data_IF_014470394632
#
_entry.id   IF_014470394632
#
_cell.length_a   1.000
_cell.length_b   1.000
_cell.length_c   1.000
_cell.angle_alpha   90.00
_cell.angle_beta   90.00
_cell.angle_gamma   90.00
#
_symmetry.space_group_name_H-M   'P 1'
#
loop_
_entity.id
_entity.type
_entity.pdbx_description
1 polymer ?
#
# COMPACT_ATOMS: atom_id res chain seq x y z
N UNK A 1 6.36 15.03 14.25
CA UNK A 1 5.51 14.02 14.20
C UNK A 1 6.80 13.42 13.27
N UNK A 2 7.41 12.00 13.23
CA UNK A 2 7.92 11.37 12.18
C UNK A 2 7.26 10.54 11.16
N UNK A 3 7.49 10.82 9.54
CA UNK A 3 6.58 9.82 9.06
C UNK A 3 7.61 9.83 8.14
N UNK A 4 7.94 8.06 7.48
CA UNK A 4 8.93 7.31 6.57
C UNK A 4 7.62 6.79 5.75
N UNK A 5 8.45 7.14 4.28
CA UNK A 5 7.90 5.63 3.11
C UNK A 5 8.85 4.92 3.08
N UNK A 6 7.92 3.77 3.46
CA UNK A 6 8.90 2.27 3.67
C UNK A 6 8.45 1.03 2.30
N UNK A 7 9.30 0.46 2.03
CA UNK A 7 9.45 -0.30 1.39
C UNK A 7 10.26 -1.75 1.53
N UNK A 8 10.07 -2.88 1.67
CA UNK A 8 10.66 -4.07 1.83
C UNK A 8 10.73 -5.01 0.68
N UNK A 9 11.90 -6.23 0.51
CA UNK A 9 11.73 -7.07 -0.63
C UNK A 9 12.16 -7.76 0.64
N UNK A 10 11.99 -9.47 -0.08
CA UNK A 10 11.73 -10.44 0.78
C UNK A 10 11.99 -11.60 -0.33
N UNK A 11 13.08 -12.58 0.56
CA UNK A 11 13.20 -13.85 -0.13
C UNK A 11 12.52 -14.85 -0.92
N UNK A 12 10.99 -14.52 -0.81
CA UNK A 12 9.73 -15.17 -1.17
C UNK A 12 8.46 -14.84 -0.76
N UNK A 13 7.71 -15.44 -1.49
CA UNK A 13 5.86 -14.43 -1.11
C UNK A 13 6.16 -14.46 0.49
N UNK A 14 5.40 -13.69 1.63
CA UNK A 14 5.44 -13.37 2.58
C UNK A 14 6.72 -13.85 3.41
N UNK A 15 7.74 -14.43 2.85
CA UNK A 15 9.09 -14.36 3.59
C UNK A 15 10.02 -13.63 4.21
N UNK A 16 10.76 -14.07 4.93
CA UNK A 16 12.28 -13.21 5.43
C UNK A 16 12.52 -11.77 4.48
N UNK A 17 12.42 -10.64 5.08
CA UNK A 17 12.83 -9.50 5.22
C UNK A 17 14.34 -9.95 4.20
N UNK A 18 15.03 -8.95 3.49
CA UNK A 18 15.83 -9.14 2.12
C UNK A 18 16.88 -8.25 2.01
N UNK A 19 15.67 -6.67 2.02
CA UNK A 19 16.37 -5.46 1.68
C UNK A 19 14.77 -4.36 2.26
N UNK A 20 15.44 -3.92 3.40
CA UNK A 20 14.50 -2.95 3.83
C UNK A 20 15.01 -1.17 3.75
N UNK A 21 14.26 -0.10 2.70
CA UNK A 21 14.63 1.16 2.55
C UNK A 21 13.31 2.13 3.03
N UNK A 22 13.69 2.88 3.20
CA UNK A 22 12.98 4.43 3.79
C UNK A 22 13.41 5.60 3.72
N UNK A 23 12.49 6.29 3.28
CA UNK A 23 12.76 7.73 3.25
C UNK A 23 12.19 8.89 4.00
N UNK A 24 12.64 9.78 4.55
CA UNK A 24 11.30 10.71 5.47
C UNK A 24 11.07 11.46 4.87
N UNK A 25 9.87 12.23 5.50
CA UNK A 25 8.45 13.23 4.71
C UNK A 25 8.30 13.99 5.87
N UNK A 26 8.04 15.14 5.18
CA UNK A 26 7.38 15.90 6.63
C UNK A 26 6.15 16.96 5.52
N UNK A 27 5.27 17.75 6.53
CA UNK A 27 4.66 18.65 5.71
C UNK A 27 5.59 19.75 5.98
N UNK A 28 5.76 20.56 5.11
CA UNK A 28 6.07 22.37 5.36
C UNK A 28 5.51 23.06 4.97
N UNK A 29 5.25 24.64 5.76
CA UNK A 29 4.39 25.60 5.15
C UNK A 29 5.16 26.62 4.06
N UNK A 30 4.41 26.35 2.93
CA UNK A 30 5.09 27.15 1.95
C UNK A 30 4.03 28.81 1.18
N UNK A 31 4.03 29.57 1.15
CA UNK A 31 3.18 30.62 0.94
C UNK A 31 1.56 30.59 1.18
N UNK A 32 1.38 30.04 2.13
CA UNK A 32 0.35 29.90 3.26
C UNK A 32 -0.39 28.51 2.80
N UNK A 33 -0.04 27.52 2.28
CA UNK A 33 -0.01 25.77 2.18
C UNK A 33 0.82 24.84 2.55
N UNK A 34 0.12 23.70 3.12
CA UNK A 34 0.89 22.74 3.36
C UNK A 34 1.74 22.41 2.47
N UNK A 35 3.13 22.07 2.35
CA UNK A 35 3.29 21.04 1.09
C UNK A 35 4.01 19.82 1.78
N UNK A 36 3.90 18.31 1.15
CA UNK A 36 4.60 17.43 1.33
C UNK A 36 5.86 17.32 0.53
N UNK A 37 6.77 17.54 1.33
CA UNK A 37 8.57 17.06 0.89
C UNK A 37 8.91 16.08 1.61
N UNK A 38 10.00 15.30 0.34
CA UNK A 38 11.42 14.63 1.48
C UNK A 38 11.87 15.35 2.31
N UNK A 39 12.60 14.60 3.35
CA UNK A 39 13.45 15.14 3.32
C UNK A 39 14.69 14.81 3.15
N UNK A 40 16.46 14.90 3.56
CA UNK A 40 17.35 14.60 3.13
C UNK A 40 17.52 13.05 4.17
N UNK A 41 17.14 12.31 4.73
CA UNK A 41 17.36 11.11 5.58
C UNK A 41 16.29 10.19 4.49
N UNK A 42 17.70 9.10 4.13
CA UNK A 42 17.26 7.96 3.77
C UNK A 42 18.08 6.89 4.00
N UNK A 43 17.73 5.62 4.06
CA UNK A 43 18.24 4.59 4.30
C UNK A 43 17.86 3.64 3.56
N UNK A 44 18.50 2.58 3.39
CA UNK A 44 18.55 1.37 2.66
C UNK A 44 19.54 0.31 3.26
N UNK A 45 19.28 -1.32 3.61
CA UNK A 45 19.85 -1.87 4.06
C UNK A 45 19.46 -3.70 3.55
N UNK A 46 20.45 -4.22 3.59
CA UNK A 46 20.37 -5.26 3.04
C UNK A 46 20.51 -6.95 4.10
N UNK A 47 19.38 -7.82 4.35
CA UNK A 47 19.84 -8.87 5.34
C UNK A 47 19.62 -10.25 4.16
N UNK A 48 20.42 -11.46 5.33
CA UNK A 48 20.27 -12.65 5.24
C UNK A 48 19.33 -13.03 5.65
N UNK A 49 18.91 -13.62 4.71
CA UNK A 49 17.80 -14.38 4.86
C UNK A 49 17.94 -15.93 5.81
N UNK A 50 16.97 -16.52 6.29
CA UNK A 50 17.00 -18.13 6.84
C UNK A 50 17.06 -19.27 5.51
N UNK A 51 17.04 -18.76 4.77
CA UNK A 51 16.36 -19.41 3.36
C UNK A 51 16.66 -18.67 1.99
N UNK A 52 17.85 -19.64 1.30
CA UNK A 52 17.88 -19.36 -0.06
C UNK A 52 16.66 -18.62 -0.77
N UNK A 53 17.15 -17.31 -1.67
CA UNK A 53 15.90 -16.85 -2.12
C UNK A 53 15.68 -17.64 -3.33
N UNK A 54 14.50 -17.13 -3.44
CA UNK A 54 13.33 -18.26 -4.40
C UNK A 54 13.59 -17.26 -5.81
N UNK A 55 13.21 -18.12 -7.01
CA UNK A 55 13.79 -17.36 -8.32
C UNK A 55 13.05 -16.79 -8.61
N UNK A 56 11.31 -16.74 -8.25
CA UNK A 56 10.06 -15.38 -8.41
C UNK A 56 10.62 -14.57 -7.68
N UNK A 57 11.16 -14.49 -6.38
CA UNK A 57 11.72 -13.16 -5.76
C UNK A 57 12.44 -12.52 -6.60
N UNK A 58 13.72 -13.24 -6.85
CA UNK A 58 14.79 -13.00 -7.63
C UNK A 58 14.19 -12.11 -8.86
N UNK A 59 13.27 -13.02 -10.02
CA UNK A 59 12.77 -12.20 -11.21
C UNK A 59 12.10 -10.65 -10.81
N UNK A 60 11.69 -10.53 -9.31
CA UNK A 60 10.85 -9.34 -9.20
C UNK A 60 12.31 -8.23 -8.55
N UNK A 61 12.88 -8.70 -7.71
CA UNK A 61 13.93 -7.80 -7.31
C UNK A 61 15.42 -7.51 -7.56
N UNK A 62 15.56 -8.61 -8.28
CA UNK A 62 16.73 -8.89 -8.91
C UNK A 62 18.38 -9.16 -7.74
N UNK A 63 17.87 -9.22 -6.41
CA UNK A 63 18.94 -9.47 -5.18
C UNK A 63 19.26 -11.14 -5.49
N UNK A 64 20.39 -11.00 -5.47
CA UNK A 64 21.39 -12.47 -5.01
C UNK A 64 21.35 -13.20 -3.73
N UNK A 65 21.35 -14.34 -3.42
CA UNK A 65 21.96 -14.84 -2.63
C UNK A 65 23.46 -14.26 -2.11
N UNK A 66 24.36 -13.81 -3.30
CA UNK A 66 26.00 -13.50 -3.16
C UNK A 66 25.73 -12.17 -3.09
N UNK A 67 24.85 -11.49 -2.75
CA UNK A 67 24.28 -10.23 -2.77
C UNK A 67 23.88 -10.10 -0.83
N UNK A 68 23.42 -11.13 -0.73
CA UNK A 68 23.14 -10.61 0.73
C UNK A 68 23.54 -11.98 1.85
N UNK A 69 24.71 -12.58 1.36
CA UNK A 69 25.37 -13.89 2.53
C UNK A 69 26.39 -13.25 3.68
N UNK A 70 26.42 -12.63 3.37
CA UNK A 70 27.65 -11.49 4.38
C UNK A 70 26.85 -10.66 4.76
N UNK A 71 25.32 -10.06 5.16
CA UNK A 71 24.37 -9.00 5.70
C UNK A 71 24.18 -9.73 7.00
N UNK A 72 23.66 -8.96 7.85
CA UNK A 72 23.40 -9.27 9.20
C UNK A 72 22.43 -9.97 9.13
N UNK A 73 21.67 -11.00 9.75
CA UNK A 73 20.43 -11.88 9.89
C UNK A 73 19.10 -11.05 9.81
N UNK A 74 18.53 -11.05 8.87
CA UNK A 74 17.06 -10.57 8.88
C UNK A 74 16.28 -10.13 9.95
N UNK A 75 16.75 -11.27 11.24
CA UNK A 75 16.23 -10.34 12.78
C UNK A 75 16.92 -9.29 13.40
N UNK A 76 17.95 -8.70 12.68
CA UNK A 76 18.45 -7.80 13.42
C UNK A 76 18.47 -6.57 12.58
N UNK A 77 17.25 -6.60 11.81
CA UNK A 77 16.38 -5.38 11.39
C UNK A 77 16.41 -4.08 12.33
N UNK A 78 16.23 -3.25 12.47
CA UNK A 78 16.15 -1.66 13.30
C UNK A 78 15.63 -0.69 12.43
N UNK A 79 14.82 0.44 12.70
CA UNK A 79 14.92 1.45 12.20
C UNK A 79 16.07 2.10 12.63
N UNK A 80 16.56 2.91 12.00
CA UNK A 80 17.57 4.02 12.12
C UNK A 80 17.47 4.61 13.58
N UNK A 81 18.11 5.02 14.27
CA UNK A 81 17.36 5.49 15.65
C UNK A 81 16.64 7.01 15.28
N UNK A 82 17.96 8.03 14.12
CA UNK A 82 16.91 9.44 13.90
C UNK A 82 15.85 9.16 12.78
N UNK A 83 15.18 8.23 12.53
CA UNK A 83 14.25 7.71 11.34
C UNK A 83 13.03 6.34 11.67
N UNK A 84 13.11 6.51 13.65
CA UNK A 84 11.66 5.98 13.88
C UNK A 84 10.41 6.54 13.74
N UNK A 85 9.51 5.90 12.79
CA UNK A 85 7.93 6.71 12.42
C UNK A 85 7.26 6.54 13.60
N UNK A 86 6.76 7.36 13.18
CA UNK A 86 5.27 7.53 13.75
C UNK A 86 3.94 6.81 12.72
N UNK A 87 4.09 7.53 11.96
CA UNK A 87 3.50 6.88 10.66
C UNK A 87 4.60 6.27 9.33
N UNK A 88 3.98 5.33 9.33
CA UNK A 88 4.84 4.42 7.95
C UNK A 88 3.45 4.14 7.05
N UNK A 89 4.55 4.92 5.78
CA UNK A 89 3.83 5.05 4.48
C UNK A 89 4.01 4.10 3.31
N UNK A 90 3.62 2.83 3.13
CA UNK A 90 3.86 2.27 1.57
C UNK A 90 2.79 2.58 0.60
N UNK A 91 3.09 1.20 -0.17
CA UNK A 91 2.24 0.45 -1.46
C UNK A 91 1.75 -0.86 -1.20
N UNK A 92 0.86 -1.18 -0.37
CA UNK A 92 0.58 -2.18 0.09
C UNK A 92 1.28 -2.77 1.12
N UNK A 93 1.60 -1.04 2.58
CA UNK A 93 2.18 -1.15 3.13
C UNK A 93 1.60 -2.67 4.44
N UNK A 94 0.97 -2.99 4.84
CA UNK A 94 0.60 -4.12 5.13
C UNK A 94 1.47 -5.55 5.15
N UNK A 95 2.10 -5.27 4.32
CA UNK A 95 3.14 -6.43 3.68
C UNK A 95 4.21 -6.11 4.42
N UNK A 96 4.78 -4.86 4.29
CA UNK A 96 5.77 -4.38 4.43
C UNK A 96 5.98 -4.38 6.17
N UNK A 97 4.97 -4.30 6.88
CA UNK A 97 4.67 -4.12 8.59
C UNK A 97 5.05 -5.86 8.83
N UNK A 98 3.87 -6.58 8.15
CA UNK A 98 4.49 -8.15 8.33
C UNK A 98 5.78 -8.71 8.12
N UNK A 99 6.28 -7.99 6.95
CA UNK A 99 7.91 -8.61 6.95
C UNK A 99 8.49 -7.91 7.94
N UNK A 100 8.00 -6.47 8.18
CA UNK A 100 9.41 -6.22 9.86
C UNK A 100 8.99 -6.94 10.96
N UNK A 101 7.47 -7.27 11.18
CA UNK A 101 7.27 -8.18 12.33
C UNK A 101 7.76 -9.46 12.43
N UNK A 102 8.37 -10.28 11.42
CA UNK A 102 8.61 -11.26 11.13
C UNK A 102 10.47 -11.42 11.36
N UNK A 103 10.73 -10.05 10.98
CA UNK A 103 11.87 -9.94 11.63
C UNK A 103 12.15 -9.53 13.15
N UNK A 104 11.10 -9.65 13.91
CA UNK A 104 11.01 -9.21 15.26
C UNK A 104 11.36 -7.95 15.55
N UNK A 105 10.62 -7.18 15.26
CA UNK A 105 10.38 -5.60 15.20
C UNK A 105 9.20 -5.27 15.69
N UNK A 106 8.86 -4.84 16.76
CA UNK A 106 7.70 -4.34 17.36
C UNK A 106 7.17 -3.28 16.24
N UNK A 107 5.83 -3.29 15.83
CA UNK A 107 5.10 -1.87 15.25
C UNK A 107 3.74 -1.73 15.58
N UNK A 108 3.46 -2.08 16.86
CA UNK A 108 2.59 -1.42 17.84
C UNK A 108 2.20 0.00 17.70
N UNK A 109 3.06 0.66 17.77
CA UNK A 109 3.60 2.09 17.42
C UNK A 109 3.06 2.66 16.17
N UNK A 110 3.41 1.82 15.18
CA UNK A 110 3.15 2.56 13.76
C UNK A 110 1.76 2.85 13.63
N UNK A 111 1.52 3.80 12.46
CA UNK A 111 0.19 4.47 12.07
C UNK A 111 0.69 4.15 10.55
N UNK A 112 -0.58 3.28 10.11
CA UNK A 112 -0.02 2.35 8.48
C UNK A 112 -0.91 3.43 7.62
N UNK A 113 -0.31 3.66 6.64
CA UNK A 113 -1.18 4.50 5.78
C UNK A 113 -0.69 3.90 4.51
N UNK A 114 -1.75 3.43 3.81
CA UNK A 114 -1.48 2.26 2.12
C UNK A 114 -1.99 3.54 1.22
N UNK A 115 -1.08 3.34 0.24
CA UNK A 115 -0.82 4.12 -0.93
C UNK A 115 -1.91 3.45 -2.27
N UNK A 116 -1.71 2.53 -2.29
CA UNK A 116 -2.71 1.40 -2.68
C UNK A 116 -4.22 1.66 -2.54
N UNK A 117 -4.42 0.97 -1.25
CA UNK A 117 -5.68 1.36 -0.70
C UNK A 117 -6.35 2.61 -1.32
N UNK A 118 -5.67 4.00 -0.80
CA UNK A 118 -5.72 5.61 -1.18
C UNK A 118 -5.99 5.47 -2.59
N UNK A 119 -5.30 4.98 -3.59
CA UNK A 119 -5.24 5.03 -4.97
C UNK A 119 -6.61 4.24 -5.69
N UNK A 120 -6.41 3.18 -5.20
CA UNK A 120 -8.12 2.01 -5.40
C UNK A 120 -9.28 3.41 -5.33
N UNK A 121 -9.32 4.09 -4.12
CA UNK A 121 -10.44 4.75 -3.71
C UNK A 121 -10.27 6.13 -4.60
N UNK A 122 -9.27 6.71 -4.77
CA UNK A 122 -9.24 7.81 -5.54
C UNK A 122 -9.49 7.49 -7.21
N UNK A 123 -8.82 6.70 -7.96
CA UNK A 123 -9.14 6.25 -9.21
C UNK A 123 -9.79 4.41 -9.60
N UNK A 124 -10.74 4.62 -9.11
CA UNK A 124 -11.09 3.07 -8.76
C UNK A 124 -11.44 2.42 -10.39
N UNK A 125 -11.34 3.12 -11.25
CA UNK A 125 -11.72 2.71 -12.49
C UNK A 125 -10.31 2.62 -13.60
N UNK A 126 -9.15 2.60 -12.98
CA UNK A 126 -7.73 2.50 -13.40
C UNK A 126 -8.00 1.12 -13.71
N UNK A 127 -7.19 0.83 -15.22
CA UNK A 127 -6.89 -0.50 -15.54
C UNK A 127 -6.08 -1.39 -14.44
N UNK A 128 -5.06 -0.73 -13.47
CA UNK A 128 -3.99 -1.48 -13.15
C UNK A 128 -3.82 -0.41 -11.64
N UNK A 129 -3.94 -0.43 -10.56
CA UNK A 129 -2.82 -0.29 -9.24
C UNK A 129 -1.56 -0.51 -8.58
N UNK A 130 -0.97 -1.20 -9.78
CA UNK A 130 0.19 -2.00 -9.34
C UNK A 130 1.54 -0.20 -9.32
N UNK A 131 2.36 0.17 -8.49
CA UNK A 131 3.25 0.93 -8.17
C UNK A 131 4.07 1.56 -9.65
N UNK A 132 3.90 0.42 -10.42
CA UNK A 132 4.57 1.26 -11.87
C UNK A 132 3.20 1.76 -12.38
N UNK A 133 2.16 0.94 -12.67
CA UNK A 133 0.71 1.68 -13.39
C UNK A 133 1.03 2.95 -13.00
N UNK A 134 0.19 3.13 -11.25
CA UNK A 134 0.22 4.19 -11.19
C UNK A 134 1.59 5.46 -11.26
N UNK A 135 2.81 5.29 -10.93
CA UNK A 135 3.70 6.09 -11.52
C UNK A 135 3.36 6.52 -12.68
N UNK A 136 2.96 5.51 -14.24
CA UNK A 136 2.89 6.21 -14.85
C UNK A 136 1.76 7.18 -15.22
N UNK A 137 0.35 6.89 -14.55
CA UNK A 137 -0.39 7.50 -14.34
C UNK A 137 -0.54 9.17 -14.03
N UNK A 138 0.18 9.02 -12.48
CA UNK A 138 0.66 10.37 -12.17
C UNK A 138 1.70 11.00 -12.82
N UNK A 139 2.65 10.84 -13.59
CA UNK A 139 3.31 11.13 -14.09
C UNK A 139 3.16 12.22 -15.54
N UNK A 140 3.69 13.56 -15.46
CA UNK A 140 4.25 14.61 -16.43
C UNK A 140 5.16 14.20 -17.56
N UNK A 141 6.13 13.09 -17.19
CA UNK A 141 6.63 12.78 -18.31
C UNK A 141 7.19 11.42 -18.07
N UNK A 142 6.29 10.61 -18.98
CA UNK A 142 6.47 9.18 -19.09
C UNK A 142 7.39 8.96 -19.59
N UNK A 143 8.24 9.40 -20.07
CA UNK A 143 9.83 9.03 -20.86
C UNK A 143 10.56 9.46 -19.63
N UNK A 144 10.64 9.97 -18.23
CA UNK A 144 11.59 10.09 -16.97
C UNK A 144 10.82 9.09 -16.36
N UNK A 145 9.78 8.97 -16.14
CA UNK A 145 9.37 7.32 -15.42
C UNK A 145 9.74 6.12 -15.90
N UNK A 146 9.91 6.20 -17.09
CA UNK A 146 10.28 5.11 -17.93
C UNK A 146 11.12 4.59 -17.12
N UNK A 147 12.47 5.41 -17.65
CA UNK A 147 14.00 5.33 -17.11
C UNK A 147 14.02 5.06 -15.69
N UNK A 148 13.05 5.71 -15.08
CA UNK A 148 13.18 5.65 -13.03
C UNK A 148 12.94 3.73 -13.10
N UNK A 149 11.70 3.40 -13.41
CA UNK A 149 11.11 1.82 -13.18
C UNK A 149 12.41 1.23 -14.14
N UNK A 150 12.98 0.70 -14.61
CA UNK A 150 13.92 -0.28 -15.78
C UNK A 150 15.01 -0.46 -15.25
N UNK A 151 15.50 0.92 -13.71
CA UNK A 151 16.37 0.32 -12.61
C UNK A 151 15.73 0.19 -11.39
N UNK A 152 14.53 -0.01 -11.35
CA UNK A 152 14.17 -0.06 -10.18
C UNK A 152 13.31 -1.35 -9.68
N UNK A 153 14.30 -2.28 -8.77
CA UNK A 153 13.82 -3.37 -8.35
C UNK A 153 14.37 -2.86 -6.96
N UNK A 154 15.27 -2.27 -6.15
CA UNK A 154 15.31 -1.65 -5.27
C UNK A 154 14.02 -0.93 -4.37
N UNK A 155 13.86 -1.51 -2.92
CA UNK A 155 13.34 -1.27 -2.39
C UNK A 155 13.25 0.65 -2.13
N UNK A 156 14.61 1.66 -1.64
CA UNK A 156 14.69 2.50 -2.03
C UNK A 156 14.07 3.37 -3.50
N UNK A 157 14.29 2.39 -4.57
CA UNK A 157 13.45 3.72 -5.77
C UNK A 157 11.97 2.95 -5.58
N UNK A 158 11.91 2.15 -4.84
CA UNK A 158 9.89 2.21 -4.89
C UNK A 158 9.36 2.64 -3.61
N UNK A 159 10.36 3.20 -2.81
CA UNK A 159 9.92 4.67 -1.94
C UNK A 159 9.94 5.69 -2.30
N UNK A 160 10.72 5.92 -3.70
CA UNK A 160 11.02 7.00 -4.45
C UNK A 160 9.49 7.69 -5.07
N UNK A 161 8.79 6.70 -5.96
CA UNK A 161 8.20 6.03 -6.76
C UNK A 161 6.77 6.20 -5.87
N UNK A 162 6.71 5.58 -4.88
CA UNK A 162 5.86 5.87 -3.70
C UNK A 162 5.61 7.18 -3.46
N UNK A 163 6.66 8.26 -3.12
CA UNK A 163 6.61 8.90 -2.32
C UNK A 163 5.94 10.56 -3.55
N UNK A 164 5.94 10.33 -4.86
CA UNK A 164 5.29 10.42 -5.92
C UNK A 164 4.42 10.28 -6.76
N UNK A 165 3.73 9.54 -6.07
CA UNK A 165 2.34 8.54 -6.20
C UNK A 165 1.85 9.78 -5.05
N UNK A 166 2.21 9.47 -3.76
CA UNK A 166 1.63 9.73 -2.50
C UNK A 166 1.16 11.48 -3.00
N UNK A 167 2.63 11.93 -3.43
CA UNK A 167 2.69 13.42 -3.64
C UNK A 167 1.30 13.94 -4.25
N UNK A 168 0.85 13.29 -5.56
CA UNK A 168 -0.16 13.33 -6.64
C UNK A 168 -1.68 13.39 -5.62
N UNK A 169 -1.51 12.05 -4.75
CA UNK A 169 -2.92 11.94 -3.66
C UNK A 169 -3.04 13.16 -3.14
N UNK A 170 -1.95 13.40 -2.13
CA UNK A 170 -2.36 14.54 -1.46
C UNK A 170 -2.42 15.80 -2.18
N UNK A 171 -1.91 16.42 -3.07
CA UNK A 171 -2.31 17.13 -3.69
C UNK A 171 -4.19 17.59 -4.20
N UNK A 172 -4.47 16.31 -4.96
CA UNK A 172 -5.62 15.92 -5.17
C UNK A 172 -6.75 15.77 -4.29
N UNK A 173 -6.43 15.75 -3.37
CA UNK A 173 -7.07 15.75 -2.26
C UNK A 173 -7.30 16.50 -1.22
N UNK A 174 -6.27 17.63 -1.10
CA UNK A 174 -6.20 18.83 -0.64
C UNK A 174 -5.83 18.45 0.99
N UNK A 175 -5.01 17.51 1.01
CA UNK A 175 -4.68 17.05 2.50
C UNK A 175 -3.44 17.87 3.12
N UNK A 176 -3.81 18.40 4.38
CA UNK A 176 -3.06 19.44 5.04
C UNK A 176 -2.17 18.52 6.09
N UNK A 177 -2.37 17.79 6.65
CA UNK A 177 -1.62 16.87 7.77
C UNK A 177 -1.57 15.27 7.69
N UNK A 178 -0.20 14.61 8.50
CA UNK A 178 -0.57 13.53 8.46
C UNK A 178 -1.23 12.67 9.00
N UNK A 179 -1.85 13.15 10.17
CA UNK A 179 -3.29 13.00 10.80
C UNK A 179 -4.80 12.57 9.82
N UNK A 180 -4.88 13.92 9.27
CA UNK A 180 -5.33 13.73 8.10
C UNK A 180 -5.88 12.42 6.86
N UNK A 181 -4.20 12.33 6.38
CA UNK A 181 -3.41 11.55 5.34
C UNK A 181 -3.58 10.13 6.14
N UNK A 182 -3.56 10.03 7.36
CA UNK A 182 -4.50 8.67 7.77
C UNK A 182 -5.36 8.42 7.85
N UNK A 183 -6.51 9.27 8.10
CA UNK A 183 -8.10 9.21 8.67
C UNK A 183 -8.28 8.61 6.51
N UNK A 184 -7.90 9.33 5.98
CA UNK A 184 -8.06 9.15 4.84
C UNK A 184 -7.73 8.10 3.89
N UNK A 185 -6.50 7.23 4.28
CA UNK A 185 -5.92 6.05 3.89
C UNK A 185 -7.01 5.09 4.56
N UNK A 186 -7.50 4.86 5.93
CA UNK A 186 -8.05 3.90 7.13
C UNK A 186 -9.92 4.25 6.08
N UNK A 187 -10.15 5.25 5.75
CA UNK A 187 -11.09 4.90 5.18
C UNK A 187 -10.74 4.46 3.72
N UNK A 188 -10.20 4.25 2.89
CA UNK A 188 -9.42 3.90 1.72
C UNK A 188 -9.53 2.64 1.87
N UNK A 189 -9.34 2.14 2.79
CA UNK A 189 -8.62 0.65 2.97
C UNK A 189 -10.29 -0.09 2.79
N UNK A 190 -11.36 0.74 3.04
CA UNK A 190 -12.72 -0.55 2.72
C UNK A 190 -12.73 -0.36 1.25
N UNK A 191 -12.66 -1.25 0.69
CA UNK A 191 -12.63 -0.97 -1.39
C UNK A 191 -14.29 -0.54 -1.80
N UNK A 192 -14.67 0.19 -2.72
CA UNK A 192 -15.34 1.03 -3.56
C UNK A 192 -16.12 -0.31 -4.48
N UNK A 193 -14.98 -0.86 -5.30
CA UNK A 193 -14.86 -2.08 -6.04
C UNK A 193 -14.22 -3.14 -6.27
N UNK A 194 -14.24 -4.05 -6.54
CA UNK A 194 -13.38 -5.32 -6.88
C UNK A 194 -12.21 -5.15 -7.88
N UNK A 195 -11.22 -5.57 -7.64
CA UNK A 195 -9.86 -5.00 -8.07
C UNK A 195 -9.51 -6.29 -8.40
N UNK A 196 -9.87 -7.79 -8.65
CA UNK A 196 -9.06 -8.89 -8.87
C UNK A 196 -10.76 -9.76 -9.35
N UNK A 197 -9.75 -10.48 -10.55
CA UNK A 197 -10.72 -11.82 -11.19
C UNK A 197 -11.90 -11.71 -11.70
N UNK A 198 -12.68 -11.92 -11.71
CA UNK A 198 -14.08 -12.11 -12.80
C UNK A 198 -14.92 -10.56 -12.66
N UNK A 199 -14.71 -10.05 -11.38
CA UNK A 199 -15.94 -8.82 -11.23
C UNK A 199 -15.12 -7.33 -11.44
N UNK A 200 -13.26 -7.87 -11.68
CA UNK A 200 -12.43 -6.89 -11.95
C UNK A 200 -13.53 -5.75 -12.41
N UNK A 201 -13.29 -4.37 -11.60
CA UNK A 201 -13.55 -2.76 -12.07
C UNK A 201 -15.10 -2.66 -11.81
N UNK A 202 -15.79 -3.87 -11.11
CA UNK A 202 -17.00 -3.47 -10.78
C UNK A 202 -17.31 -2.91 -9.27
N UNK A 203 -18.22 -1.89 -9.39
CA UNK A 203 -18.97 -1.39 -7.97
C UNK A 203 -19.43 -2.90 -7.04
N UNK A 204 -18.91 -2.56 -5.40
CA UNK A 204 -19.43 -3.22 -4.92
C UNK A 204 -21.25 -3.06 -4.72
N UNK A 205 -21.35 -1.44 -4.56
CA UNK A 205 -22.91 -1.23 -4.87
C UNK A 205 -23.97 -1.37 -6.14
N UNK A 206 -22.98 -2.34 -6.98
CA UNK A 206 -24.04 -2.83 -8.41
C UNK A 206 -23.78 -4.17 -7.96
N UNK A 207 -23.76 -4.73 -6.88
CA UNK A 207 -23.48 -6.10 -7.21
C UNK A 207 -24.82 -6.92 -6.73
N UNK A 208 -25.10 -8.12 -7.26
CA UNK A 208 -25.99 -8.66 -6.58
C UNK A 208 -25.88 -9.74 -5.27
N UNK A 209 -26.83 -10.43 -4.62
CA UNK A 209 -26.45 -11.17 -3.39
C UNK A 209 -25.62 -12.48 -3.61
N UNK A 210 -26.47 -13.07 -5.58
CA UNK A 210 -25.28 -14.16 -5.66
C UNK A 210 -23.98 -13.46 -5.67
N UNK A 211 -23.28 -12.79 -6.48
CA UNK A 211 -22.50 -12.17 -6.75
C UNK A 211 -21.29 -11.82 -5.91
N UNK A 212 -22.09 -11.42 -4.76
CA UNK A 212 -21.60 -10.53 -2.51
C UNK A 212 -21.27 -12.01 -2.46
N UNK A 213 -21.93 -13.24 -2.67
CA UNK A 213 -22.04 -14.46 -1.81
C UNK A 213 -20.79 -15.52 -2.62
N UNK A 214 -20.68 -15.19 -3.83
CA UNK A 214 -19.90 -15.73 -4.52
C UNK A 214 -18.17 -15.39 -4.42
N UNK A 215 -18.44 -13.83 -3.98
CA UNK A 215 -16.69 -13.51 -3.72
C UNK A 215 -16.40 -13.48 -2.35
N UNK A 216 -17.60 -13.68 -1.25
CA UNK A 216 -17.09 -13.82 -0.13
C UNK A 216 -16.44 -15.10 0.21
N UNK A 217 -16.79 -16.08 -0.21
CA UNK A 217 -16.35 -17.33 -0.34
C UNK A 217 -14.73 -17.65 -0.65
N UNK A 218 -14.63 -16.48 -1.56
CA UNK A 218 -13.29 -16.49 -2.12
C UNK A 218 -11.82 -15.22 -1.29
N UNK A 219 -12.26 -14.62 -0.79
CA UNK A 219 -11.97 -13.55 -0.21
C UNK A 219 -11.05 -13.99 1.05
N UNK A 220 -10.36 -13.57 1.04
CA UNK A 220 -9.13 -13.48 2.83
C UNK A 220 -9.15 -11.91 3.02
N UNK A 221 -9.19 -10.70 2.35
CA UNK A 221 -9.06 -9.77 2.53
C UNK A 221 -10.08 -9.26 3.51
N UNK A 222 -10.17 -8.85 4.68
CA UNK A 222 -11.22 -8.51 5.92
C UNK A 222 -12.10 -6.96 5.46
N UNK A 223 -10.90 -6.23 4.59
CA UNK A 223 -11.83 -5.16 4.52
C UNK A 223 -12.76 -5.00 3.40
N UNK A 224 -12.48 -6.02 2.24
CA UNK A 224 -12.99 -6.05 1.40
C UNK A 224 -14.77 -7.30 2.12
N UNK A 225 -14.24 -8.19 2.85
CA UNK A 225 -15.62 -8.61 2.83
C UNK A 225 -16.30 -8.01 4.12
N UNK A 226 -15.77 -6.71 4.61
CA UNK A 226 -16.54 -5.89 5.43
C UNK A 226 -17.61 -5.27 4.68
N UNK A 227 -16.74 -4.60 3.16
CA UNK A 227 -17.52 -4.26 2.40
C UNK A 227 -18.86 -4.66 1.84
N UNK A 228 -18.63 -6.01 1.23
CA UNK A 228 -19.37 -6.91 0.80
C UNK A 228 -20.87 -7.19 1.85
N UNK A 229 -20.76 -7.61 3.05
CA UNK A 229 -21.04 -7.42 4.04
C UNK A 229 -22.27 -6.86 4.02
N UNK A 230 -21.55 -5.17 4.17
CA UNK A 230 -22.24 -3.80 4.74
C UNK A 230 -23.19 -3.97 3.35
N UNK A 231 -22.70 -4.14 2.38
CA UNK A 231 -23.72 -4.48 0.52
C UNK A 231 -25.08 -5.26 1.07
N UNK A 232 -24.51 -6.68 1.49
CA UNK A 232 -25.69 -7.59 1.51
C UNK A 232 -26.64 -6.94 2.45
N UNK A 233 -26.29 -6.09 3.61
CA UNK A 233 -27.49 -5.74 4.73
C UNK A 233 -28.40 -4.58 3.68
N UNK A 234 -27.73 -3.87 3.31
CA UNK A 234 -28.70 -2.90 2.02
C UNK A 234 -29.69 -3.22 2.03
N UNK A 235 -29.18 -4.55 1.03
CA UNK A 235 -30.28 -5.34 -0.09
C UNK A 235 -31.00 -6.19 0.17
N UNK A 236 -31.09 -6.86 1.53
CA UNK A 236 -31.80 -7.18 2.49
C UNK A 236 -32.68 -6.35 3.11
N UNK A 237 -32.20 -5.09 3.81
CA UNK A 237 -33.29 -4.07 3.75
C UNK A 237 -34.23 -3.54 2.70
N UNK A 238 -33.83 -3.47 1.80
CA UNK A 238 -34.66 -3.10 0.61
C UNK A 238 -35.37 -3.94 0.16
N UNK A 239 -35.17 -5.04 0.25
CA UNK A 239 -35.99 -6.02 0.12
C UNK A 239 -36.96 -6.31 1.14
N UNK A 240 -37.13 -5.91 2.18
CA UNK A 240 -38.23 -5.79 3.43
C UNK A 240 -39.03 -4.46 3.56
N UNK A 241 -38.56 -3.37 2.73
CA UNK A 241 -39.23 -2.43 2.31
C UNK A 241 -40.64 -2.26 1.40
N UNK A 242 -39.47 -3.41 0.52
CA UNK A 242 -40.64 -3.28 -0.80
C UNK A 242 -42.34 -4.22 -0.27
N UNK A 243 -42.10 -4.95 0.54
CA UNK A 243 -42.92 -5.88 0.44
C UNK A 243 -44.72 -5.24 1.58
N UNK A 244 -44.28 -3.85 2.43
CA UNK A 244 -45.13 -3.58 3.20
C UNK A 244 -45.77 -2.51 1.91
N UNK A 245 -45.31 -1.85 1.22
CA UNK A 245 -45.90 -1.11 -0.04
C UNK A 245 -46.98 -1.96 -0.27
N UNK A 246 -47.11 -2.75 -0.73
CA UNK A 246 -48.30 -3.67 -1.88
C UNK A 246 -48.72 -4.51 -1.28
N UNK A 247 -49.29 -3.64 0.38
CA UNK A 247 -50.50 -4.31 1.55
C UNK A 247 -51.47 -3.30 1.77
N UNK A 248 -51.32 -1.63 1.05
CA UNK A 248 -52.51 -1.00 1.03
C UNK A 248 -52.58 -0.80 -0.61
#
# INVERSE_FOLDING_TARGET
>A
MTALIFDTETHKLHGDLIEAAGIGCQFIETGGHLELIRTQKEFSQRYKPSEPIGLGAMAVHHILDSDVQNCKPYTAFQFPEDMIPTYIIGHNIDYDIETIQRASMPTFFLRPICTLAMARYVWPNLEAHNLAALAYHVSSNRKATRRSLRNSHSALNDCKTTFSLLYRIVKDQNIQSFEELYQFSEQARIPTHIFWGKYKGRSIASLDEWDIEWILKRTDDNYLASALHYQLSKLTQDSSLSFDDDLL
#
